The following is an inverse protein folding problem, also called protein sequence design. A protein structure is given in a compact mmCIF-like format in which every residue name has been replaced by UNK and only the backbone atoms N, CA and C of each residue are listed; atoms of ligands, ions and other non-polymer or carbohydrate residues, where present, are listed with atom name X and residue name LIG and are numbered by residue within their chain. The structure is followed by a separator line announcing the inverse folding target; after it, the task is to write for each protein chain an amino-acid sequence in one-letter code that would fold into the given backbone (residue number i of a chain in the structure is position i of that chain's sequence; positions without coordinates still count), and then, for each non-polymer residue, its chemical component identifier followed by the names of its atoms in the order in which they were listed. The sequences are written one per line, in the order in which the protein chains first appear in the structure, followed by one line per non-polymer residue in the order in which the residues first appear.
data_IF_858043793640
#
_entry.id   IF_858043793640
#
_cell.length_a   1.000
_cell.length_b   1.000
_cell.length_c   1.000
_cell.angle_alpha   90.00
_cell.angle_beta   90.00
_cell.angle_gamma   90.00
#
_symmetry.space_group_name_H-M   'P 1'
#
loop_
_entity.id
_entity.type
_entity.pdbx_description
1 polymer ?
#
# COMPACT_ATOMS: atom_id res chain seq x y z
N UNK A 1 -11.81 13.09 -11.51
CA UNK A 1 -10.01 12.39 -11.97
C UNK A 1 -9.73 12.87 -10.44
N UNK A 2 -9.18 11.97 -9.71
CA UNK A 2 -9.11 11.98 -8.27
C UNK A 2 -7.89 11.47 -7.96
N UNK A 3 -7.03 12.62 -7.76
CA UNK A 3 -5.45 12.29 -6.90
C UNK A 3 -5.26 11.80 -5.65
N UNK A 4 -4.50 10.75 -5.52
CA UNK A 4 -4.46 9.78 -4.25
C UNK A 4 -2.74 10.43 -3.94
N UNK A 5 -3.08 10.90 -2.84
CA UNK A 5 -1.54 11.49 -1.90
C UNK A 5 -1.08 10.66 -0.47
N UNK A 6 -0.99 10.09 -0.59
CA UNK A 6 -0.20 9.39 0.42
C UNK A 6 1.20 9.83 1.08
N UNK A 7 1.18 10.37 2.18
CA UNK A 7 2.71 10.63 2.65
C UNK A 7 3.47 9.59 3.78
N UNK A 8 3.14 8.38 3.29
CA UNK A 8 3.29 7.46 4.81
C UNK A 8 3.08 6.27 4.83
N UNK A 9 2.15 5.77 4.40
CA UNK A 9 2.23 4.28 3.68
C UNK A 9 1.81 3.69 2.75
N UNK A 10 1.74 3.40 1.55
CA UNK A 10 1.20 3.35 0.22
C UNK A 10 1.61 2.41 -0.40
N UNK A 11 1.44 0.78 0.38
CA UNK A 11 1.04 -0.69 -0.31
C UNK A 11 -0.51 -0.55 -0.19
N UNK A 12 -1.03 -0.57 -1.30
CA UNK A 12 -2.58 -1.26 -1.39
C UNK A 12 -2.39 -2.99 -2.48
N UNK A 13 -3.13 -3.02 -1.51
CA UNK A 13 -3.42 -4.96 -1.93
C UNK A 13 -5.01 -5.48 -1.82
N UNK A 14 -5.12 -5.56 -2.68
CA UNK A 14 -6.82 -5.74 -3.55
C UNK A 14 -6.54 -7.07 -4.35
N UNK A 15 -8.18 -7.96 -3.69
CA UNK A 15 -8.38 -9.58 -4.52
C UNK A 15 -9.45 -8.79 -5.70
N UNK A 16 -9.37 -7.65 -6.15
CA UNK A 16 -10.57 -7.08 -7.31
C UNK A 16 -9.68 -5.85 -8.06
N UNK A 17 -9.92 -6.04 -8.98
CA UNK A 17 -9.15 -4.59 -10.30
C UNK A 17 -8.79 -3.17 -9.16
N UNK A 18 -8.00 -2.94 -9.85
CA UNK A 18 -7.76 -1.33 -8.67
C UNK A 18 -7.59 -0.37 -9.80
N UNK A 19 -8.07 0.79 -9.41
CA UNK A 19 -8.20 1.87 -10.75
C UNK A 19 -7.77 3.31 -10.10
N UNK A 20 -6.63 3.64 -10.00
CA UNK A 20 -6.02 5.13 -9.44
C UNK A 20 -5.91 5.97 -10.34
N UNK A 21 -5.93 7.15 -10.05
CA UNK A 21 -5.56 8.69 -10.95
C UNK A 21 -3.96 8.72 -10.76
N UNK A 22 -3.12 9.84 -10.85
CA UNK A 22 -1.95 10.35 -10.68
C UNK A 22 -1.92 10.16 -9.14
N UNK A 23 -0.31 10.20 -8.47
CA UNK A 23 -0.21 9.57 -7.91
C UNK A 23 1.01 10.58 -7.66
N UNK A 24 1.39 11.38 -6.18
CA UNK A 24 2.75 12.39 -6.05
C UNK A 24 2.86 11.86 -4.74
N UNK A 25 4.51 11.08 -4.27
CA UNK A 25 4.54 10.70 -3.06
C UNK A 25 5.63 9.82 -2.31
N UNK A 26 5.69 9.34 -1.06
CA UNK A 26 6.79 8.24 -1.10
C UNK A 26 6.56 7.25 -1.78
N UNK A 27 7.30 5.78 -1.59
CA UNK A 27 7.52 5.20 -2.61
C UNK A 27 6.08 4.23 -2.22
N UNK A 28 5.55 3.33 -3.56
CA UNK A 28 4.20 3.15 -4.22
C UNK A 28 4.22 1.26 -4.20
N UNK A 29 3.40 0.90 -3.31
CA UNK A 29 3.07 -0.49 -4.23
C UNK A 29 1.53 -0.79 -4.43
N UNK A 30 1.22 -1.74 -5.46
CA UNK A 30 0.19 -1.79 -5.37
C UNK A 30 0.08 -3.34 -6.10
N UNK A 31 -0.50 -4.20 -5.20
CA UNK A 31 -1.02 -5.42 -5.95
C UNK A 31 -2.26 -5.81 -5.81
N UNK A 32 -2.66 -6.81 -6.75
CA UNK A 32 -3.93 -7.24 -7.19
C UNK A 32 -4.25 -8.72 -7.66
N UNK A 33 -4.98 -9.42 -7.22
CA UNK A 33 -5.31 -10.50 -7.82
C UNK A 33 -5.96 -10.48 -9.31
N UNK A 34 -6.75 -9.05 -9.49
CA UNK A 34 -7.42 -8.88 -10.90
C UNK A 34 -5.91 -7.90 -11.65
N UNK A 35 -6.51 -6.75 -12.09
CA UNK A 35 -5.83 -5.84 -12.82
C UNK A 35 -5.55 -4.09 -12.09
N UNK A 36 -4.28 -3.45 -12.88
CA UNK A 36 -4.27 -2.18 -12.29
C UNK A 36 -4.32 -1.65 -13.16
N UNK A 37 -5.07 -0.50 -13.19
CA UNK A 37 -5.49 0.63 -14.20
C UNK A 37 -5.11 1.98 -13.69
N UNK A 38 -3.79 2.81 -14.55
CA UNK A 38 -3.58 4.13 -14.24
C UNK A 38 -3.98 4.97 -14.84
N UNK A 39 -4.84 6.11 -14.68
CA UNK A 39 -4.59 7.32 -15.47
C UNK A 39 -4.30 8.49 -15.31
N UNK A 40 -3.21 8.37 -14.81
CA UNK A 40 -2.36 9.40 -14.75
C UNK A 40 -0.89 8.92 -14.19
N UNK A 41 -0.14 10.19 -14.27
CA UNK A 41 1.05 10.30 -14.13
C UNK A 41 1.62 9.71 -12.39
N UNK A 42 2.84 8.38 -12.29
CA UNK A 42 3.00 8.38 -11.02
C UNK A 42 4.58 8.93 -10.44
N UNK A 43 4.39 10.29 -9.77
CA UNK A 43 5.73 10.85 -9.49
C UNK A 43 6.49 10.20 -8.03
N UNK A 44 7.43 9.20 -7.74
CA UNK A 44 7.76 9.30 -6.47
C UNK A 44 8.91 9.94 -6.23
N UNK A 45 8.74 10.74 -4.89
CA UNK A 45 9.61 11.73 -4.62
C UNK A 45 10.81 11.25 -3.75
N UNK A 46 10.47 10.11 -2.52
CA UNK A 46 11.59 9.47 -1.74
C UNK A 46 10.98 8.61 -1.51
N UNK A 47 11.80 7.66 -0.61
CA UNK A 47 11.77 6.29 -0.27
C UNK A 47 10.38 6.51 0.86
N UNK A 48 10.01 5.40 2.11
CA UNK A 48 8.97 5.28 2.49
C UNK A 48 9.89 5.31 3.77
N UNK A 49 10.09 6.25 4.69
CA UNK A 49 10.51 6.04 6.00
C UNK A 49 10.46 5.58 7.07
N UNK A 50 8.78 5.71 6.72
CA UNK A 50 8.04 4.68 7.77
C UNK A 50 8.22 3.24 8.02
N UNK A 51 7.99 2.63 6.76
CA UNK A 51 8.44 1.11 6.06
C UNK A 51 10.08 1.12 6.20
N UNK A 52 11.14 2.57 6.18
CA UNK A 52 12.24 1.90 6.44
C UNK A 52 12.58 1.66 7.92
N UNK A 53 12.10 2.38 8.98
CA UNK A 53 12.52 2.49 9.90
C UNK A 53 11.26 1.31 11.29
N UNK A 54 10.57 0.72 10.21
CA UNK A 54 9.91 -0.44 10.61
C UNK A 54 10.64 -1.67 9.65
N UNK A 55 11.37 -1.82 8.77
CA UNK A 55 11.87 -2.66 8.58
C UNK A 55 13.34 -3.02 9.20
N UNK A 56 13.56 -1.64 9.61
CA UNK A 56 15.20 -2.01 10.59
C UNK A 56 14.80 -2.48 12.00
N UNK A 57 13.46 -2.92 12.26
CA UNK A 57 13.50 -3.73 13.11
C UNK A 57 12.85 -5.24 13.36
N UNK A 58 12.34 -5.36 12.47
CA UNK A 58 11.15 -6.40 11.98
C UNK A 58 11.21 -6.65 10.95
N UNK A 59 10.97 -8.20 10.32
CA UNK A 59 10.72 -8.41 8.98
C UNK A 59 10.24 -8.42 8.00
N UNK A 60 11.05 -7.43 7.16
CA UNK A 60 10.24 -7.58 6.19
C UNK A 60 10.06 -7.85 4.66
N UNK A 61 9.41 -7.78 3.36
CA UNK A 61 9.46 -9.08 2.02
C UNK A 61 10.55 -8.09 1.28
N UNK A 62 10.86 -8.51 0.67
CA UNK A 62 12.05 -8.17 -0.41
C UNK A 62 11.41 -6.58 -1.41
N UNK A 63 10.09 -6.38 -1.57
CA UNK A 63 9.36 -5.51 -2.00
C UNK A 63 9.07 -4.14 -1.26
N UNK A 64 8.90 -4.86 0.48
CA UNK A 64 8.95 -3.65 1.68
C UNK A 64 10.68 -3.08 1.50
N UNK A 65 11.70 -3.76 1.68
CA UNK A 65 13.04 -3.58 1.73
C UNK A 65 13.15 -2.13 0.36
N UNK A 66 12.76 -2.80 -0.66
CA UNK A 66 12.80 -1.98 -1.85
C UNK A 66 12.07 -0.37 -2.00
N UNK A 67 10.73 -0.35 -1.47
CA UNK A 67 10.46 0.62 -1.12
C UNK A 67 10.90 1.30 0.16
N UNK A 68 11.56 0.94 1.15
CA UNK A 68 11.99 1.19 2.31
C UNK A 68 13.11 1.99 1.72
N UNK A 69 14.01 1.88 0.88
CA UNK A 69 15.25 2.37 0.88
C UNK A 69 15.40 2.98 -0.28
N UNK A 70 14.38 2.79 -0.87
CA UNK A 70 14.55 3.66 -2.81
C UNK A 70 12.86 4.51 -2.92
N UNK A 71 12.90 5.52 -3.70
CA UNK A 71 12.12 6.68 -4.38
C UNK A 71 11.62 5.12 -5.48
N UNK A 72 11.07 4.22 -4.79
CA UNK A 72 10.42 3.01 -6.18
C UNK A 72 8.40 3.45 -6.14
N UNK A 73 8.33 2.38 -7.54
CA UNK A 73 6.80 2.18 -7.49
C UNK A 73 7.06 0.35 -7.96
N UNK A 74 6.12 -0.41 -7.32
CA UNK A 74 6.18 -2.04 -7.93
C UNK A 74 4.39 -1.57 -7.51
N UNK A 75 3.84 -1.84 -9.23
CA UNK A 75 2.94 -2.58 -9.69
C UNK A 75 2.97 -3.98 -9.98
N UNK A 76 1.94 -4.99 -8.89
CA UNK A 76 1.86 -6.11 -9.52
C UNK A 76 0.16 -6.79 -9.84
N UNK A 77 -0.11 -7.15 -10.86
CA UNK A 77 -1.41 -7.61 -11.29
C UNK A 77 -0.99 -9.13 -11.68
N UNK A 78 -2.52 -9.33 -11.26
CA UNK A 78 -2.56 -10.77 -11.61
C UNK A 78 -2.04 -11.81 -11.15
N UNK A 79 -1.43 -11.12 -9.71
CA UNK A 79 -0.92 -12.40 -8.14
C UNK A 79 -2.05 -13.31 -7.78
N UNK A 80 -1.54 -14.77 -7.85
CA UNK A 80 -2.54 -15.69 -7.12
C UNK A 80 -2.66 -15.56 -5.53
N UNK A 81 -1.93 -14.64 -4.87
CA UNK A 81 -1.76 -14.26 -3.49
C UNK A 81 -1.49 -13.13 -3.15
N UNK A 82 -2.07 -12.78 -2.22
CA UNK A 82 -1.66 -10.69 -1.79
C UNK A 82 0.23 -11.20 -1.25
N UNK A 83 0.72 -10.53 -1.00
CA UNK A 83 1.87 -10.68 -0.42
C UNK A 83 1.79 -9.73 1.02
N UNK A 84 1.59 -8.74 0.92
CA UNK A 84 1.40 -7.92 2.00
C UNK A 84 -0.43 -7.61 2.38
N UNK A 85 -0.32 -9.06 3.71
CA UNK A 85 -1.89 -9.10 4.30
C UNK A 85 -2.48 -7.51 4.49
N UNK A 86 -3.90 -7.61 3.72
CA UNK A 86 -5.08 -7.08 4.51
C UNK A 86 -5.26 -7.68 5.71
N UNK A 87 -4.89 -6.61 6.97
CA UNK A 87 -5.37 -7.20 7.88
C UNK A 87 -6.64 -7.77 8.13
N UNK A 88 -6.85 -8.87 8.30
CA UNK A 88 -8.15 -9.43 8.56
C UNK A 88 -8.19 -9.60 9.58
N UNK A 89 -9.02 -8.76 10.30
CA UNK A 89 -9.09 -8.90 12.01
C UNK A 89 -10.50 -8.98 11.73
N UNK A 90 -10.40 -10.12 12.48
CA UNK A 90 -11.77 -10.67 12.97
C UNK A 90 -12.06 -10.57 14.01
N UNK A 91 -12.47 -9.20 14.30
CA UNK A 91 -12.64 -8.76 16.30
C UNK A 91 -13.42 -9.87 16.59
N UNK A 92 -12.76 -10.22 17.46
CA UNK A 92 -13.28 -11.27 18.97
C UNK A 92 -12.63 -10.59 19.95
N UNK A 93 -11.77 -9.75 20.35
CA UNK A 93 -11.43 -9.65 21.61
C UNK A 93 -11.96 -7.74 21.34
N UNK A 94 -11.68 -6.80 22.79
CA UNK A 94 -11.69 -6.05 23.04
C UNK A 94 -10.17 -5.25 22.96
N UNK A 95 -9.55 -5.86 23.33
CA UNK A 95 -8.06 -5.28 22.85
C UNK A 95 -7.28 -5.02 21.73
N UNK A 96 -7.40 -4.39 20.87
CA UNK A 96 -6.29 -4.44 19.25
C UNK A 96 -5.75 -3.39 19.46
N UNK A 97 -4.36 -3.27 20.54
CA UNK A 97 -3.33 -2.60 19.81
C UNK A 97 -2.58 -2.47 18.98
N UNK A 98 -3.54 -2.04 17.78
CA UNK A 98 -2.41 -1.72 16.78
C UNK A 98 -1.40 -0.61 17.09
N UNK A 99 -0.23 -1.12 17.16
CA UNK A 99 1.22 0.10 17.31
C UNK A 99 1.14 -0.06 16.07
N UNK A 100 1.11 1.51 15.73
CA UNK A 100 1.26 2.19 14.64
C UNK A 100 0.58 2.45 13.09
N UNK A 101 -0.30 1.47 13.05
CA UNK A 101 -0.90 1.27 11.45
C UNK A 101 -2.38 2.02 11.72
N UNK A 102 -1.80 3.33 11.33
CA UNK A 102 -3.63 4.00 11.14
C UNK A 102 -4.15 3.67 9.28
N UNK A 103 -4.58 2.39 9.11
CA UNK A 103 -5.31 2.35 7.72
C UNK A 103 -6.01 3.41 7.57
N UNK A 104 -6.20 4.56 6.86
CA UNK A 104 -7.46 4.79 6.28
C UNK A 104 -7.72 4.20 5.43
N UNK A 105 -8.84 3.40 5.55
CA UNK A 105 -9.44 3.02 4.73
C UNK A 105 -10.72 3.96 4.12
N UNK A 106 -10.39 4.74 3.30
CA UNK A 106 -11.00 5.39 2.44
C UNK A 106 -11.41 4.84 1.28
N UNK A 107 -12.31 3.40 1.99
CA UNK A 107 -13.65 3.18 0.94
C UNK A 107 -14.56 4.31 0.88
N UNK A 108 -14.68 4.88 -0.40
CA UNK A 108 -15.67 5.41 -0.87
C UNK A 108 -16.79 4.37 -1.75
N UNK A 109 -17.73 3.98 -0.58
CA UNK A 109 -18.79 3.07 -1.58
C UNK A 109 -19.88 4.23 -1.63
N UNK A 110 -19.82 4.55 -3.12
CA UNK A 110 -20.93 5.24 -3.59
C UNK A 110 -21.77 4.49 -4.60
N UNK A 111 -22.90 3.94 -3.83
CA UNK A 111 -24.20 3.24 -5.16
C UNK A 111 -23.98 4.19 -6.09
#
# INVERSE_FOLDING_TARGET
MEIFVSLYDPIISSTDDVNFGSYTGAALKVETTGSINVSGDINITSPDFNLQSFCGGDTCSDDALILANNPAVILRAGVSSLQEQVANIQLTSWVILVRNFLVLLLILQVL
#
